data_IF_015967251684
#
_entry.id   IF_015967251684
#
_cell.length_a   1.000
_cell.length_b   1.000
_cell.length_c   1.000
_cell.angle_alpha   90.00
_cell.angle_beta   90.00
_cell.angle_gamma   90.00
#
_symmetry.space_group_name_H-M   'P 1'
#
loop_
_entity.id
_entity.type
_entity.pdbx_description
1 polymer ?
#
# COMPACT_ATOMS: atom_id res chain seq x y z
N UNK A 1 -45.14 -3.09 -7.34
CA UNK A 1 -44.58 -2.41 -6.53
C UNK A 1 -43.82 -3.18 -4.75
N UNK A 2 -45.19 -3.86 -3.91
CA UNK A 2 -45.07 -4.33 -2.94
C UNK A 2 -44.32 -5.23 -3.25
N UNK A 3 -44.46 -6.08 -4.39
CA UNK A 3 -43.59 -7.28 -4.23
C UNK A 3 -41.52 -7.47 -4.76
N UNK A 4 -41.24 -5.94 -4.98
CA UNK A 4 -40.01 -5.80 -5.46
C UNK A 4 -39.15 -5.71 -4.05
N UNK A 5 -40.11 -4.83 -3.33
CA UNK A 5 -39.59 -4.13 -1.91
C UNK A 5 -39.18 -5.65 -1.25
N UNK A 6 -40.03 -6.50 -0.91
CA UNK A 6 -40.62 -7.57 -0.33
C UNK A 6 -39.28 -8.42 -1.01
N UNK A 7 -38.76 -8.67 -1.59
CA UNK A 7 -37.56 -8.82 -2.51
C UNK A 7 -36.57 -8.11 -2.02
N UNK A 8 -36.39 -7.01 -2.43
CA UNK A 8 -35.33 -6.28 -1.68
C UNK A 8 -34.87 -6.28 -0.47
N UNK A 9 -35.72 -6.51 0.35
CA UNK A 9 -35.70 -6.17 1.49
C UNK A 9 -35.17 -7.98 2.27
N UNK A 10 -35.34 -9.10 1.67
CA UNK A 10 -35.38 -10.06 1.81
C UNK A 10 -33.49 -10.10 1.07
N UNK A 11 -32.93 -9.63 0.31
CA UNK A 11 -31.55 -9.67 -0.30
C UNK A 11 -30.49 -8.91 0.70
N UNK A 12 -31.49 -7.95 1.11
CA UNK A 12 -30.82 -6.79 2.41
C UNK A 12 -30.59 -8.08 3.48
N UNK A 13 -31.37 -8.38 4.28
CA UNK A 13 -31.48 -9.22 5.29
C UNK A 13 -30.55 -10.65 4.86
N UNK A 14 -30.44 -11.42 3.76
CA UNK A 14 -29.46 -12.35 3.83
C UNK A 14 -28.00 -11.77 4.10
N UNK A 15 -27.77 -10.68 3.37
CA UNK A 15 -26.48 -9.74 3.08
C UNK A 15 -25.80 -9.26 4.46
N UNK A 16 -26.93 -9.45 5.14
CA UNK A 16 -26.30 -8.60 6.57
C UNK A 16 -26.33 -9.67 7.41
N UNK A 17 -26.86 -10.55 7.16
CA UNK A 17 -26.82 -12.13 8.08
C UNK A 17 -25.09 -12.59 7.57
N UNK A 18 -24.99 -12.91 6.44
CA UNK A 18 -23.90 -13.17 5.69
C UNK A 18 -22.89 -12.00 5.98
N UNK A 19 -22.57 -10.97 6.47
CA UNK A 19 -22.05 -10.19 6.86
C UNK A 19 -21.54 -10.33 8.36
N UNK A 20 -22.75 -10.37 9.04
CA UNK A 20 -22.51 -11.05 10.24
C UNK A 20 -22.39 -12.35 11.15
N UNK A 21 -22.14 -13.62 9.64
CA UNK A 21 -21.40 -14.17 10.07
C UNK A 21 -20.25 -14.44 9.64
N UNK A 22 -19.94 -13.81 8.36
CA UNK A 22 -18.40 -13.56 8.31
C UNK A 22 -17.57 -12.66 9.52
N UNK A 23 -17.79 -11.66 9.62
CA UNK A 23 -17.42 -10.84 10.84
C UNK A 23 -17.42 -12.01 12.03
N UNK A 24 -18.54 -12.28 12.48
CA UNK A 24 -18.10 -13.62 13.66
C UNK A 24 -16.80 -14.64 13.72
N UNK A 25 -16.69 -15.34 11.86
CA UNK A 25 -15.93 -16.05 12.02
C UNK A 25 -14.30 -14.97 11.77
N UNK A 26 -14.51 -14.15 11.01
CA UNK A 26 -12.94 -13.20 10.90
C UNK A 26 -12.99 -12.06 11.67
N UNK A 27 -12.60 -11.77 12.75
CA UNK A 27 -12.63 -10.86 13.26
C UNK A 27 -12.56 -9.65 12.06
N UNK A 28 -13.11 -8.37 12.06
CA UNK A 28 -12.86 -7.09 11.29
C UNK A 28 -11.40 -6.59 10.97
N UNK A 29 -11.07 -6.90 12.06
CA UNK A 29 -9.22 -6.49 11.91
C UNK A 29 -8.49 -7.61 10.67
N UNK A 30 -8.74 -8.73 10.65
CA UNK A 30 -8.39 -9.91 9.96
C UNK A 30 -8.36 -9.41 8.50
N UNK A 31 -9.56 -9.09 8.23
CA UNK A 31 -10.38 -8.36 6.61
C UNK A 31 -9.61 -7.32 6.43
N UNK A 32 -9.33 -6.28 7.54
CA UNK A 32 -8.71 -5.30 7.30
C UNK A 32 -7.45 -5.60 6.98
N UNK A 33 -6.58 -6.48 8.01
CA UNK A 33 -4.82 -6.99 7.23
C UNK A 33 -5.05 -7.19 6.39
N UNK A 34 -5.75 -8.07 5.68
CA UNK A 34 -5.75 -8.96 4.01
C UNK A 34 -6.01 -7.87 3.71
N UNK A 35 -6.93 -7.15 3.80
CA UNK A 35 -6.87 -5.51 2.50
C UNK A 35 -5.82 -5.03 2.34
N UNK A 36 -5.14 -4.55 3.53
CA UNK A 36 -3.67 -4.07 3.49
C UNK A 36 -2.47 -4.80 2.63
N UNK A 37 -2.37 -5.98 2.76
CA UNK A 37 -1.79 -6.82 1.78
C UNK A 37 -1.78 -6.80 0.45
N UNK A 38 -3.41 -7.26 0.12
CA UNK A 38 -4.04 -7.10 -1.52
C UNK A 38 -3.42 -5.27 -1.90
N UNK A 39 -3.28 -4.26 -0.91
CA UNK A 39 -3.00 -3.22 -1.38
C UNK A 39 -1.47 -3.12 -1.87
N UNK A 40 -0.71 -3.37 -1.20
CA UNK A 40 0.48 -3.68 -0.81
C UNK A 40 1.08 -3.97 -2.26
N UNK A 41 0.26 -5.26 -2.62
CA UNK A 41 0.51 -6.20 -3.87
C UNK A 41 0.27 -5.51 -4.89
N UNK A 42 -1.05 -5.55 -4.80
CA UNK A 42 -1.33 -4.34 -6.33
C UNK A 42 -0.30 -3.47 -6.66
N UNK A 43 -0.27 -2.50 -5.55
CA UNK A 43 1.02 -1.16 -6.03
C UNK A 43 2.13 -2.00 -6.16
N UNK A 44 2.72 -2.64 -6.02
CA UNK A 44 3.98 -3.40 -5.71
C UNK A 44 4.28 -3.45 -7.87
N UNK A 45 3.37 -4.08 -8.51
CA UNK A 45 3.82 -4.31 -9.60
C UNK A 45 3.78 -5.35 -9.87
N UNK A 46 3.43 -6.69 -9.41
CA UNK A 46 3.50 -7.54 -8.80
C UNK A 46 3.34 -8.42 -10.52
N UNK A 47 2.00 -7.95 -11.19
CA UNK A 47 1.65 -8.31 -11.97
C UNK A 47 2.37 -7.93 -13.25
N UNK A 48 3.70 -7.29 -13.41
CA UNK A 48 4.03 -6.28 -13.81
C UNK A 48 5.25 -8.05 -14.09
N UNK A 49 5.81 -7.75 -13.14
CA UNK A 49 6.98 -8.79 -12.44
C UNK A 49 6.63 -9.97 -13.03
N UNK A 50 5.66 -10.69 -12.93
CA UNK A 50 4.94 -11.94 -13.40
C UNK A 50 4.95 -12.03 -14.86
N UNK A 51 4.74 -10.81 -15.63
CA UNK A 51 4.22 -10.88 -17.01
C UNK A 51 5.27 -10.68 -17.91
N UNK A 52 6.66 -9.71 -17.06
CA UNK A 52 7.67 -9.49 -17.95
C UNK A 52 9.00 -9.63 -17.55
N UNK A 53 9.09 -10.68 -15.95
CA UNK A 53 10.13 -11.06 -15.40
C UNK A 53 11.37 -10.27 -15.16
N UNK A 54 11.30 -8.96 -14.79
CA UNK A 54 12.33 -8.10 -14.45
C UNK A 54 13.54 -8.91 -13.97
N UNK A 55 14.70 -8.11 -14.16
CA UNK A 55 15.59 -8.99 -13.09
C UNK A 55 15.62 -8.27 -11.50
N UNK A 56 15.36 -8.55 -10.46
CA UNK A 56 15.52 -7.77 -9.22
C UNK A 56 16.34 -6.51 -8.65
N UNK A 57 17.51 -6.64 -9.76
CA UNK A 57 18.41 -5.55 -9.27
C UNK A 57 18.82 -4.94 -11.00
N UNK A 58 19.48 -3.77 -10.78
CA UNK A 58 20.19 -3.35 -11.87
C UNK A 58 21.42 -3.46 -11.88
N UNK A 59 22.48 -3.08 -12.48
CA UNK A 59 23.63 -2.34 -12.46
C UNK A 59 24.13 -0.89 -13.21
N UNK A 60 25.09 -0.28 -12.76
CA UNK A 60 25.17 0.97 -13.27
C UNK A 60 26.45 0.94 -12.71
N UNK A 61 27.33 1.34 -14.02
CA UNK A 61 29.19 1.53 -14.14
C UNK A 61 29.22 2.86 -13.94
N UNK A 62 30.03 3.14 -12.86
CA UNK A 62 30.63 4.47 -12.67
C UNK A 62 31.42 4.77 -13.92
N UNK A 63 31.65 6.10 -13.29
CA UNK A 63 33.21 6.71 -14.33
C UNK A 63 34.54 6.34 -14.11
N UNK A 64 34.45 5.86 -12.79
CA UNK A 64 35.85 4.99 -11.98
C UNK A 64 35.76 3.49 -12.82
N UNK A 65 35.18 2.96 -13.67
CA UNK A 65 34.78 1.99 -14.07
C UNK A 65 34.17 0.48 -12.96
N UNK A 66 34.04 0.95 -12.01
CA UNK A 66 33.40 0.18 -10.85
C UNK A 66 31.46 -0.36 -11.11
N UNK A 67 31.49 -1.43 -11.41
CA UNK A 67 29.50 -1.77 -11.12
C UNK A 67 29.26 -1.56 -9.87
N UNK A 68 27.81 -0.95 -9.72
CA UNK A 68 27.28 -0.89 -8.40
C UNK A 68 26.15 -1.24 -8.91
N UNK A 69 25.93 -2.12 -7.85
CA UNK A 69 24.09 -2.71 -7.58
C UNK A 69 23.29 -1.76 -7.59
N UNK A 70 22.59 -1.57 -8.77
CA UNK A 70 20.92 -0.17 -8.68
C UNK A 70 19.82 -0.97 -8.14
N UNK A 71 18.62 -0.25 -7.46
CA UNK A 71 17.51 -0.76 -7.03
C UNK A 71 16.41 0.03 -7.44
N UNK A 72 16.93 1.14 -8.07
CA UNK A 72 16.09 2.15 -9.20
C UNK A 72 16.37 1.93 -10.63
N UNK A 73 14.93 1.64 -11.53
CA UNK A 73 15.00 1.91 -12.77
C UNK A 73 15.25 3.42 -13.39
N UNK A 74 15.71 4.02 -14.21
CA UNK A 74 16.03 4.59 -15.02
C UNK A 74 14.77 4.99 -15.94
N UNK A 75 13.90 5.94 -15.99
CA UNK A 75 11.98 5.94 -16.63
C UNK A 75 11.23 5.25 -16.19
N UNK A 76 10.09 5.74 -16.53
CA UNK A 76 8.66 5.46 -16.19
C UNK A 76 7.60 4.47 -16.50
N UNK A 77 8.47 3.19 -17.55
CA UNK A 77 7.83 2.37 -18.25
C UNK A 77 7.97 0.76 -17.72
N UNK A 78 9.20 1.17 -17.20
CA UNK A 78 10.05 -0.45 -16.88
C UNK A 78 10.41 0.22 -15.23
N UNK A 79 10.47 -1.39 -14.66
CA UNK A 79 10.24 -1.45 -12.53
C UNK A 79 10.95 -2.69 -12.78
N UNK A 80 12.33 -2.74 -11.84
CA UNK A 80 12.81 -3.67 -11.07
C UNK A 80 12.23 -4.35 -10.18
N UNK A 81 12.13 -5.57 -9.90
CA UNK A 81 11.28 -6.35 -9.01
C UNK A 81 11.48 -5.52 -7.61
N UNK A 82 12.50 -5.49 -7.10
CA UNK A 82 12.75 -4.60 -5.71
C UNK A 82 12.36 -3.41 -5.83
N UNK A 83 12.20 -2.78 -6.78
CA UNK A 83 12.39 -1.21 -6.81
C UNK A 83 10.20 -1.44 -6.49
N UNK A 84 9.62 -2.48 -7.09
CA UNK A 84 8.28 -2.37 -6.62
C UNK A 84 7.84 -2.78 -5.70
N UNK A 85 8.25 -3.75 -5.32
CA UNK A 85 8.11 -4.22 -3.84
C UNK A 85 8.18 -3.50 -2.46
N UNK A 86 9.19 -2.30 -2.97
CA UNK A 86 9.91 -1.12 -1.70
C UNK A 86 8.55 -0.19 -2.39
N UNK A 87 8.01 0.19 -3.04
CA UNK A 87 7.50 1.13 -3.72
C UNK A 87 5.62 0.80 -2.94
N UNK A 88 5.59 -0.31 -3.21
CA UNK A 88 4.20 -0.90 -2.54
C UNK A 88 4.39 -0.94 -1.19
N UNK A 89 5.49 -1.31 -0.61
CA UNK A 89 5.36 -1.26 0.95
C UNK A 89 5.48 0.41 1.64
N UNK A 90 6.16 1.55 0.92
CA UNK A 90 6.25 1.97 1.41
C UNK A 90 4.63 3.10 1.19
N UNK A 91 3.94 2.76 -0.15
CA UNK A 91 3.08 3.58 -0.11
C UNK A 91 1.89 3.03 1.00
N UNK A 92 1.73 1.88 1.69
CA UNK A 92 1.49 1.21 2.42
C UNK A 92 1.75 1.70 4.39
N UNK A 93 2.79 1.72 4.27
CA UNK A 93 3.14 2.97 5.67
C UNK A 93 2.61 3.61 5.68
N UNK A 94 2.95 4.67 4.93
CA UNK A 94 1.78 6.21 4.87
C UNK A 94 0.80 6.00 4.72
N UNK A 95 -0.02 4.96 4.47
CA UNK A 95 -1.80 4.67 4.74
C UNK A 95 -1.69 4.08 5.90
N UNK A 96 -1.00 3.39 6.41
CA UNK A 96 -1.28 2.76 7.73
C UNK A 96 -0.62 4.12 8.89
N UNK A 97 0.13 4.71 8.78
CA UNK A 97 0.48 5.79 9.63
C UNK A 97 -0.74 6.64 9.39
N UNK A 98 -1.46 7.36 8.39
CA UNK A 98 -2.13 8.32 8.17
C UNK A 98 -3.90 7.28 9.23
N UNK A 99 -3.88 6.28 9.11
CA UNK A 99 -4.62 5.12 9.55
C UNK A 99 -4.78 5.69 11.46
N UNK A 100 -3.56 5.44 11.68
CA UNK A 100 -2.39 5.67 13.29
C UNK A 100 -3.20 7.24 13.51
N UNK A 101 -2.52 7.95 12.68
CA UNK A 101 -2.63 9.52 13.09
C UNK A 101 -4.32 10.06 13.39
N UNK A 102 -5.19 9.06 12.61
CA UNK A 102 -6.65 9.76 12.90
C UNK A 102 -6.76 8.88 13.57
N UNK A 103 -6.77 7.90 14.50
CA UNK A 103 -6.59 7.08 15.42
C UNK A 103 -6.54 7.65 17.01
N UNK A 104 -5.75 8.23 16.83
CA UNK A 104 -4.78 9.12 17.67
C UNK A 104 -5.33 10.76 18.15
N UNK A 105 -5.76 11.34 16.96
CA UNK A 105 -6.20 12.10 17.02
C UNK A 105 -7.66 12.02 17.89
N UNK A 106 -8.38 11.00 17.49
CA UNK A 106 -10.02 10.65 18.03
C UNK A 106 -9.37 10.30 19.41
N UNK A 107 -8.44 9.75 19.83
CA UNK A 107 -8.76 9.25 21.35
C UNK A 107 -7.84 10.54 21.86
N UNK A 108 -7.61 11.47 21.78
CA UNK A 108 -6.97 13.03 22.14
C UNK A 108 -5.72 12.51 22.64
N UNK A 109 -4.62 11.68 21.87
CA UNK A 109 -3.32 11.27 22.44
C UNK A 109 -2.73 12.24 22.73
N UNK A 110 -1.72 11.98 23.57
CA UNK A 110 -0.45 13.25 23.86
C UNK A 110 0.06 13.81 23.01
N UNK A 111 0.52 14.54 22.73
CA UNK A 111 1.25 15.23 21.60
C UNK A 111 2.70 14.94 21.10
N UNK A 112 3.62 13.99 21.74
CA UNK A 112 4.66 12.78 21.39
C UNK A 112 4.20 12.12 20.43
N UNK A 113 2.96 11.03 20.63
CA UNK A 113 2.85 10.13 19.87
C UNK A 113 1.98 11.14 18.22
N UNK A 114 1.63 12.02 18.41
CA UNK A 114 0.74 12.49 17.36
C UNK A 114 1.78 12.61 16.41
N UNK A 115 3.45 13.78 17.47
CA UNK A 115 4.16 13.94 16.02
C UNK A 115 4.77 12.94 15.82
N UNK A 116 4.90 12.07 16.50
CA UNK A 116 5.84 10.79 16.15
C UNK A 116 4.74 10.35 14.78
N UNK A 117 4.12 9.89 14.57
CA UNK A 117 3.57 8.92 13.74
C UNK A 117 3.37 10.35 12.03
N UNK A 118 2.90 11.72 12.45
CA UNK A 118 3.07 12.78 11.71
C UNK A 118 4.34 12.66 10.89
N UNK A 119 5.51 12.10 11.69
CA UNK A 119 6.85 11.99 11.32
C UNK A 119 7.39 10.91 10.39
N UNK A 120 6.91 10.06 11.08
CA UNK A 120 6.50 8.55 9.80
C UNK A 120 6.22 8.74 8.55
N UNK A 121 4.72 9.50 8.76
CA UNK A 121 4.03 9.75 7.67
C UNK A 121 4.68 10.45 6.43
N UNK A 122 5.10 11.75 7.08
CA UNK A 122 5.94 12.85 6.44
C UNK A 122 7.22 11.95 5.76
N UNK A 123 8.00 11.30 6.76
CA UNK A 123 9.25 10.86 6.36
C UNK A 123 9.05 9.52 4.86
N UNK A 124 8.31 8.55 5.04
CA UNK A 124 7.43 8.10 4.14
C UNK A 124 7.12 8.65 3.09
N UNK A 125 6.26 9.91 3.09
CA UNK A 125 6.34 10.39 1.73
C UNK A 125 7.11 11.05 1.08
N UNK A 126 8.06 11.94 1.79
CA UNK A 126 9.60 12.56 1.19
C UNK A 126 10.50 11.06 0.40
N UNK A 127 10.38 10.33 1.11
CA UNK A 127 11.13 8.79 0.96
C UNK A 127 10.58 8.53 -0.41
N UNK A 128 9.13 8.33 -0.49
CA UNK A 128 8.47 8.24 -1.95
C UNK A 128 8.73 9.28 -2.86
N UNK A 129 8.54 10.07 -2.68
CA UNK A 129 9.00 11.59 -3.51
C UNK A 129 10.32 11.41 -4.25
N UNK A 130 11.11 11.34 -3.35
CA UNK A 130 12.40 11.48 -4.03
C UNK A 130 12.87 10.23 -4.56
N UNK A 131 12.41 8.96 -4.60
CA UNK A 131 12.26 7.96 -5.58
C UNK A 131 12.21 8.03 -6.79
N UNK A 132 10.73 8.98 -6.58
CA UNK A 132 9.96 9.63 -8.27
C UNK A 132 10.92 10.30 -8.72
N UNK A 133 11.13 11.29 -8.12
CA UNK A 133 12.42 12.38 -8.64
C UNK A 133 13.53 11.53 -9.76
N UNK A 134 14.37 10.96 -8.94
CA UNK A 134 15.31 9.92 -9.17
C UNK A 134 14.76 9.36 -10.42
N UNK A 135 13.53 8.72 -10.18
CA UNK A 135 13.52 8.12 -11.61
C UNK A 135 13.36 9.09 -12.67
N UNK A 136 12.91 9.99 -12.22
CA UNK A 136 12.16 11.15 -13.83
C UNK A 136 13.81 12.07 -14.00
N UNK A 137 14.61 11.76 -13.90
CA UNK A 137 15.88 12.21 -13.90
C UNK A 137 16.19 13.59 -13.06
N UNK A 138 15.28 14.00 -11.96
CA UNK A 138 14.99 15.14 -11.95
C UNK A 138 15.63 15.49 -10.34
#
# INVERSE_FOLDING_TARGET
MKAIVRVADRIQANATMAAAWVSRVIQPVHFYIAICIAYMLSTSGIIFNVINQPPPYGEQQNADGTVTTTTLYRGMQMQYSSEGYMSGLINLIIGLSCVMLLREVRRKARPHYLGGELAVCIGAYVLQARRVRQKLGF
#
